data_IF_502589897659
#
_entry.id   IF_502589897659
#
_cell.length_a   1.000
_cell.length_b   1.000
_cell.length_c   1.000
_cell.angle_alpha   90.00
_cell.angle_beta   90.00
_cell.angle_gamma   90.00
#
_symmetry.space_group_name_H-M   'P 1'
#
loop_
_entity.id
_entity.type
_entity.pdbx_description
1 polymer ?
#
# COMPACT_ATOMS: atom_id res chain seq x y z
N UNK A 1 -63.65 -61.01 31.02
CA UNK A 1 -64.36 -59.38 30.51
C UNK A 1 -62.74 -59.34 29.93
N UNK A 2 -62.98 -57.91 28.93
CA UNK A 2 -61.99 -56.73 28.56
C UNK A 2 -60.69 -57.12 27.81
N UNK A 3 -60.51 -56.40 27.09
CA UNK A 3 -59.62 -55.63 26.08
C UNK A 3 -58.10 -56.47 25.89
N UNK A 4 -58.21 -56.60 24.59
CA UNK A 4 -56.81 -56.64 23.56
C UNK A 4 -56.89 -55.35 23.20
N UNK A 5 -55.39 -54.25 23.60
CA UNK A 5 -55.31 -53.61 22.92
C UNK A 5 -53.94 -53.66 21.56
N UNK A 6 -54.87 -52.91 20.68
CA UNK A 6 -54.24 -53.33 19.24
C UNK A 6 -52.99 -52.50 19.46
N UNK A 7 -51.36 -53.33 18.93
CA UNK A 7 -50.62 -52.66 18.55
C UNK A 7 -50.31 -52.71 16.72
N UNK A 8 -50.40 -50.93 16.58
CA UNK A 8 -50.15 -50.43 15.68
C UNK A 8 -48.53 -50.14 15.10
N UNK A 9 -48.68 -51.07 14.04
CA UNK A 9 -46.91 -50.63 13.31
C UNK A 9 -46.99 -49.74 12.58
N UNK A 10 -46.50 -48.80 12.67
CA UNK A 10 -45.83 -47.68 12.14
C UNK A 10 -44.77 -48.40 10.64
N UNK A 11 -45.03 -48.74 9.88
CA UNK A 11 -43.93 -48.37 8.45
C UNK A 11 -43.44 -47.25 8.14
N UNK A 12 -42.02 -46.80 8.74
CA UNK A 12 -41.20 -45.87 8.32
C UNK A 12 -41.11 -46.11 6.35
N UNK A 13 -41.40 -45.54 5.94
CA UNK A 13 -41.22 -45.13 4.36
C UNK A 13 -39.68 -44.41 4.00
N UNK A 14 -38.94 -44.66 3.85
CA UNK A 14 -37.54 -44.52 3.86
C UNK A 14 -37.68 -43.10 2.28
N UNK A 15 -37.49 -41.75 3.09
CA UNK A 15 -37.64 -40.89 1.82
C UNK A 15 -35.69 -40.55 1.71
N UNK A 16 -35.40 -40.94 0.58
CA UNK A 16 -34.19 -41.04 -0.03
C UNK A 16 -33.90 -39.13 -0.54
N UNK A 17 -33.79 -38.23 0.57
CA UNK A 17 -33.06 -37.29 0.15
C UNK A 17 -32.13 -36.80 -0.99
N UNK A 18 -32.36 -37.09 -2.08
CA UNK A 18 -31.27 -36.58 -3.06
C UNK A 18 -31.15 -34.67 -3.02
N UNK A 19 -30.53 -34.31 -1.72
CA UNK A 19 -30.12 -32.98 -1.92
C UNK A 19 -29.20 -32.83 -3.20
N UNK A 20 -29.78 -31.98 -3.84
CA UNK A 20 -29.35 -31.55 -5.16
C UNK A 20 -28.29 -30.58 -4.68
N UNK A 21 -27.15 -30.42 -5.46
CA UNK A 21 -25.78 -29.98 -5.52
C UNK A 21 -26.84 -28.15 -5.49
N UNK A 22 -27.25 -27.72 -4.64
CA UNK A 22 -27.47 -26.04 -4.66
C UNK A 22 -26.43 -25.28 -5.63
N UNK A 23 -26.33 -25.16 -6.73
CA UNK A 23 -25.32 -23.82 -7.36
C UNK A 23 -25.27 -22.86 -6.90
N UNK A 24 -23.80 -22.71 -6.96
CA UNK A 24 -23.58 -20.94 -5.83
C UNK A 24 -24.58 -20.38 -6.62
N UNK A 25 -24.79 -19.54 -5.95
CA UNK A 25 -25.85 -18.41 -6.60
C UNK A 25 -25.31 -17.16 -7.15
N UNK A 26 -25.56 -17.20 -8.01
CA UNK A 26 -24.56 -16.58 -9.31
C UNK A 26 -24.65 -14.90 -8.03
N UNK A 27 -23.74 -14.25 -8.42
CA UNK A 27 -23.58 -13.08 -7.50
C UNK A 27 -24.64 -12.10 -8.61
N UNK A 28 -25.45 -11.56 -7.67
CA UNK A 28 -26.15 -10.66 -8.06
C UNK A 28 -25.83 -9.09 -8.59
N UNK A 29 -26.18 -8.45 -9.96
CA UNK A 29 -25.57 -7.23 -10.24
C UNK A 29 -26.08 -5.98 -9.57
N UNK A 30 -25.29 -4.78 -8.85
CA UNK A 30 -25.71 -3.79 -8.69
C UNK A 30 -25.28 -2.67 -9.64
N UNK A 31 -25.93 -1.42 -9.51
CA UNK A 31 -26.24 -0.12 -10.27
C UNK A 31 -24.64 -0.12 -10.00
N UNK A 32 -24.37 0.42 -11.23
CA UNK A 32 -22.89 0.90 -11.33
C UNK A 32 -22.63 2.05 -10.96
N UNK A 33 -21.75 2.91 -10.30
CA UNK A 33 -21.35 4.26 -10.10
C UNK A 33 -21.61 5.20 -11.40
N UNK A 34 -22.05 6.30 -11.43
CA UNK A 34 -21.84 7.77 -12.82
C UNK A 34 -20.43 7.51 -12.78
N UNK A 35 -19.81 7.48 -12.63
CA UNK A 35 -18.08 7.86 -13.00
C UNK A 35 -17.55 7.27 -13.20
N UNK A 36 -18.29 5.91 -13.93
CA UNK A 36 -17.81 4.77 -14.95
C UNK A 36 -18.35 4.85 -15.82
N UNK A 37 -17.71 4.15 -17.20
CA UNK A 37 -18.17 4.71 -18.24
C UNK A 37 -19.48 3.54 -18.67
N UNK A 38 -19.83 3.58 -19.17
CA UNK A 38 -21.32 3.27 -19.91
C UNK A 38 -21.14 1.99 -20.12
N UNK A 39 -22.32 0.56 -20.15
CA UNK A 39 -21.94 -0.77 -20.47
C UNK A 39 -21.17 -1.43 -19.27
N UNK A 40 -21.08 -0.93 -18.03
CA UNK A 40 -20.38 -1.80 -17.25
C UNK A 40 -21.02 -2.62 -16.39
N UNK A 41 -20.85 -3.94 -16.14
CA UNK A 41 -21.51 -4.48 -15.16
C UNK A 41 -20.88 -4.57 -14.23
N UNK A 42 -21.67 -4.09 -12.67
CA UNK A 42 -20.76 -4.05 -11.65
C UNK A 42 -21.67 -5.09 -10.92
N UNK A 43 -20.48 -5.15 -9.63
CA UNK A 43 -20.60 -6.25 -8.76
C UNK A 43 -20.21 -5.99 -7.13
N UNK A 44 -21.09 -6.17 -5.96
CA UNK A 44 -20.40 -5.78 -4.66
C UNK A 44 -20.51 -6.79 -3.79
N UNK A 45 -19.70 -6.81 -2.91
CA UNK A 45 -20.05 -8.00 -1.64
C UNK A 45 -19.17 -8.11 -0.42
N UNK A 46 -19.59 -9.48 0.04
CA UNK A 46 -18.32 -9.47 1.12
C UNK A 46 -18.06 -11.06 0.89
N UNK A 47 -16.23 -11.42 0.68
CA UNK A 47 -15.68 -12.32 0.60
C UNK A 47 -16.18 -13.74 2.12
N UNK A 48 -15.76 -14.74 1.40
CA UNK A 48 -16.03 -15.56 2.77
C UNK A 48 -14.84 -15.28 4.24
N UNK A 49 -13.31 -14.76 3.99
CA UNK A 49 -12.97 -14.38 4.67
C UNK A 49 -13.06 -12.73 5.06
N UNK A 50 -14.16 -12.61 4.83
CA UNK A 50 -14.64 -10.70 5.56
C UNK A 50 -14.77 -10.01 5.08
N UNK A 51 -13.71 -10.22 3.73
CA UNK A 51 -13.78 -8.48 2.95
C UNK A 51 -14.53 -8.24 2.42
N UNK A 52 -14.64 -6.95 2.33
CA UNK A 52 -15.51 -6.59 1.17
C UNK A 52 -14.90 -6.12 -0.55
N UNK A 53 -15.36 -6.43 -1.40
CA UNK A 53 -15.40 -6.06 -2.79
C UNK A 53 -15.84 -5.75 -3.95
N UNK A 54 -15.30 -4.71 -5.00
CA UNK A 54 -15.88 -4.48 -5.85
C UNK A 54 -15.74 -4.94 -6.99
N UNK A 55 -16.73 -5.35 -8.28
CA UNK A 55 -16.33 -6.04 -9.55
C UNK A 55 -16.44 -5.24 -10.27
N UNK A 56 -16.29 -5.03 -11.41
CA UNK A 56 -16.45 -3.54 -12.84
C UNK A 56 -16.14 -4.56 -14.08
N UNK A 57 -16.85 -5.59 -14.98
CA UNK A 57 -16.94 -6.08 -16.01
C UNK A 57 -17.24 -5.55 -17.32
N UNK A 58 -16.70 -4.64 -18.46
CA UNK A 58 -17.09 -4.30 -19.41
C UNK A 58 -17.97 -4.94 -20.11
N UNK A 59 -18.91 -4.56 -20.77
CA UNK A 59 -20.16 -5.55 -21.76
C UNK A 59 -18.76 -5.87 -22.92
N UNK A 60 -18.10 -5.54 -23.08
CA UNK A 60 -16.63 -5.92 -24.36
C UNK A 60 -15.84 -6.31 -24.13
N UNK A 61 -15.25 -7.11 -22.44
CA UNK A 61 -14.50 -7.45 -21.81
C UNK A 61 -13.67 -8.16 -22.45
N UNK A 62 -12.26 -7.83 -22.93
CA UNK A 62 -11.08 -8.39 -23.88
C UNK A 62 -10.24 -9.45 -23.28
N UNK A 63 -10.61 -9.91 -21.66
CA UNK A 63 -10.34 -11.07 -21.19
C UNK A 63 -9.47 -10.30 -19.89
N UNK A 64 -8.78 -9.46 -19.71
CA UNK A 64 -7.90 -8.77 -19.10
C UNK A 64 -8.54 -8.51 -17.78
N UNK A 65 -7.93 -8.78 -16.31
CA UNK A 65 -8.27 -8.70 -15.02
C UNK A 65 -7.11 -7.98 -14.42
N UNK A 66 -7.63 -6.27 -14.48
CA UNK A 66 -6.90 -6.07 -12.86
C UNK A 66 -7.43 -6.05 -11.78
N UNK A 67 -6.61 -6.53 -10.86
CA UNK A 67 -6.57 -6.59 -9.56
C UNK A 67 -6.25 -5.20 -8.67
N UNK A 68 -7.10 -4.06 -8.45
CA UNK A 68 -6.74 -2.89 -7.44
C UNK A 68 -6.28 -3.19 -5.99
N UNK A 69 -5.31 -3.16 -5.59
CA UNK A 69 -4.61 -2.76 -4.59
C UNK A 69 -4.87 -1.24 -4.01
N UNK A 70 -5.93 -1.02 -3.09
CA UNK A 70 -6.12 0.20 -2.57
C UNK A 70 -4.60 0.77 -1.43
N UNK A 71 -4.50 2.04 -2.13
CA UNK A 71 -3.16 2.54 -0.97
C UNK A 71 -4.02 3.46 0.29
N UNK A 72 -3.27 3.60 1.47
CA UNK A 72 -3.98 4.31 2.76
C UNK A 72 -3.77 2.39 3.42
N UNK A 73 -4.22 3.20 5.27
CA UNK A 73 -4.29 2.59 5.73
C UNK A 73 -5.55 2.86 6.70
N UNK A 74 -6.78 2.14 6.26
CA UNK A 74 -7.73 1.60 6.86
C UNK A 74 -7.81 0.71 7.69
N UNK A 75 -8.54 1.26 8.89
CA UNK A 75 -8.22 0.40 10.08
C UNK A 75 -9.54 -0.82 10.39
N UNK A 76 -10.81 -0.67 9.81
CA UNK A 76 -12.05 -1.35 10.05
C UNK A 76 -12.11 -1.81 8.46
N UNK A 77 -12.85 -3.31 8.46
CA UNK A 77 -13.83 -3.62 7.58
C UNK A 77 -14.93 -2.40 6.84
N UNK A 78 -15.09 -1.94 5.97
CA UNK A 78 -16.53 -1.23 5.18
C UNK A 78 -16.54 -1.23 4.06
N UNK A 79 -18.16 -1.35 3.65
CA UNK A 79 -18.23 -1.29 2.11
C UNK A 79 -17.60 -0.41 1.59
N UNK A 80 -16.85 -1.05 0.26
CA UNK A 80 -16.03 0.00 -0.59
C UNK A 80 -17.05 0.91 -1.10
N UNK A 81 -16.44 1.96 -1.94
CA UNK A 81 -16.76 2.99 -3.08
C UNK A 81 -16.26 2.74 -4.11
N UNK A 82 -16.75 2.88 -5.37
CA UNK A 82 -16.02 2.52 -6.64
C UNK A 82 -15.29 4.63 -6.68
N UNK A 83 -16.09 5.34 -5.48
CA UNK A 83 -14.81 6.58 -6.09
C UNK A 83 -13.59 6.53 -4.99
N UNK A 84 -13.40 6.06 -3.72
CA UNK A 84 -12.34 6.23 -2.62
C UNK A 84 -11.94 5.25 -3.11
N UNK A 85 -12.06 3.86 -3.37
CA UNK A 85 -11.62 2.55 -3.44
C UNK A 85 -11.51 1.95 -4.47
N UNK A 86 -11.76 2.15 -5.75
CA UNK A 86 -11.24 1.99 -7.11
C UNK A 86 -10.04 2.74 -8.14
N UNK A 87 -9.75 3.54 -7.59
CA UNK A 87 -8.83 4.34 -7.97
C UNK A 87 -8.93 5.34 -9.02
N UNK A 88 -10.04 6.02 -8.94
CA UNK A 88 -10.40 6.77 -10.18
C UNK A 88 -9.28 6.98 -11.62
N UNK A 89 -8.25 7.59 -11.49
CA UNK A 89 -7.46 8.16 -12.21
C UNK A 89 -6.87 7.03 -13.13
N UNK A 90 -6.76 6.01 -12.38
CA UNK A 90 -6.21 4.45 -12.76
C UNK A 90 -7.03 3.64 -13.86
N UNK A 91 -8.06 3.72 -12.97
CA UNK A 91 -9.59 2.69 -13.51
C UNK A 91 -9.54 3.11 -14.50
N UNK A 92 -10.04 4.52 -14.77
CA UNK A 92 -10.19 5.56 -16.32
C UNK A 92 -9.30 5.17 -17.34
N UNK A 93 -8.34 5.04 -17.15
CA UNK A 93 -7.20 5.03 -18.05
C UNK A 93 -7.22 3.69 -18.80
N UNK A 94 -7.36 2.75 -17.88
CA UNK A 94 -7.57 1.37 -18.74
C UNK A 94 -9.24 0.05 -18.79
N UNK A 95 -10.18 0.72 -18.27
CA UNK A 95 -10.95 0.37 -18.58
C UNK A 95 -11.61 0.73 -19.58
N UNK A 96 -11.05 1.96 -20.23
CA UNK A 96 -11.99 1.87 -21.52
C UNK A 96 -11.23 1.20 -22.56
N UNK A 97 -10.65 0.29 -22.89
CA UNK A 97 -9.80 -0.71 -23.92
C UNK A 97 -10.62 -2.07 -23.47
N UNK A 98 -11.50 -2.49 -22.35
CA UNK A 98 -12.67 -3.16 -22.45
C UNK A 98 -11.82 -3.79 -21.04
N UNK A 99 -11.17 -3.86 -20.12
CA UNK A 99 -10.48 -4.22 -19.08
C UNK A 99 -11.29 -4.47 -18.12
N UNK A 100 -11.44 -5.68 -17.44
CA UNK A 100 -12.40 -5.79 -15.84
C UNK A 100 -11.71 -4.99 -15.13
N UNK A 101 -12.06 -4.53 -13.77
CA UNK A 101 -11.58 -4.00 -12.51
C UNK A 101 -11.95 -4.77 -11.56
N UNK A 102 -11.29 -5.24 -10.20
CA UNK A 102 -11.71 -5.95 -9.15
C UNK A 102 -11.05 -5.38 -7.99
N UNK A 103 -11.48 -4.83 -7.11
CA UNK A 103 -11.09 -3.98 -6.16
C UNK A 103 -11.10 -5.04 -4.82
N UNK A 104 -10.60 -5.20 -3.90
CA UNK A 104 -10.60 -5.85 -2.20
C UNK A 104 -10.44 -5.05 -1.37
N UNK A 105 -11.26 -4.67 -0.51
CA UNK A 105 -11.21 -4.22 1.34
C UNK A 105 -10.72 -4.87 2.20
N UNK A 106 -10.46 -4.48 3.29
CA UNK A 106 -9.61 -4.92 4.30
C UNK A 106 -10.30 -5.69 4.97
N UNK A 107 -10.36 -7.32 5.56
CA UNK A 107 -11.18 -7.63 6.40
C UNK A 107 -11.11 -7.79 7.87
N UNK A 108 -9.65 -7.00 8.08
CA UNK A 108 -9.43 -7.09 9.14
C UNK A 108 -8.25 -5.57 9.24
N UNK A 109 -7.82 -5.11 10.60
CA UNK A 109 -7.03 -4.24 10.80
C UNK A 109 -5.57 -4.60 9.57
N UNK A 110 -4.77 -3.45 8.46
CA UNK A 110 -4.46 -3.67 7.35
C UNK A 110 -2.77 -4.25 7.38
N UNK A 111 -2.93 -5.47 6.64
CA UNK A 111 -1.18 -5.55 6.95
C UNK A 111 -0.71 -6.11 5.37
N UNK A 112 0.79 -5.72 4.79
CA UNK A 112 0.59 -6.21 3.21
C UNK A 112 0.26 -7.67 3.01
N UNK A 113 0.75 -8.32 4.03
CA UNK A 113 0.27 -9.68 3.47
C UNK A 113 -1.40 -10.19 3.71
N UNK A 114 -1.87 -9.75 4.50
CA UNK A 114 -3.15 -9.57 5.07
C UNK A 114 -3.90 -9.16 3.51
N UNK A 115 -3.27 -7.99 2.68
CA UNK A 115 -4.26 -7.37 1.75
C UNK A 115 -3.94 -8.33 0.32
N UNK A 116 -2.65 -8.79 0.36
CA UNK A 116 -2.47 -9.72 -0.46
C UNK A 116 -3.18 -11.33 -0.53
N UNK A 117 -3.29 -11.39 0.80
CA UNK A 117 -4.27 -12.63 1.16
C UNK A 117 -6.06 -12.45 0.36
N UNK A 118 -6.58 -11.13 1.08
CA UNK A 118 -7.69 -10.44 0.73
C UNK A 118 -8.12 -10.47 -1.04
N UNK A 119 -6.76 -9.83 -1.76
CA UNK A 119 -6.61 -10.04 -3.22
C UNK A 119 -6.84 -11.13 -3.86
N UNK A 120 -5.82 -12.02 -3.48
CA UNK A 120 -6.17 -13.23 -4.23
C UNK A 120 -7.39 -14.41 -3.72
N UNK A 121 -7.86 -14.14 -2.87
CA UNK A 121 -9.22 -14.15 -2.14
C UNK A 121 -10.55 -13.72 -3.17
N UNK A 122 -10.45 -12.55 -3.84
CA UNK A 122 -10.86 -11.87 -4.62
C UNK A 122 -10.58 -12.61 -6.16
N UNK A 123 -9.16 -12.59 -6.42
CA UNK A 123 -9.01 -13.14 -7.71
C UNK A 123 -9.79 -14.86 -7.71
N UNK A 124 -9.70 -15.71 -6.72
CA UNK A 124 -10.77 -17.01 -6.69
C UNK A 124 -11.54 -16.85 -6.99
N UNK A 125 -12.59 -15.94 -5.99
CA UNK A 125 -13.77 -15.42 -6.26
C UNK A 125 -14.36 -14.90 -7.81
N UNK A 126 -13.39 -14.39 -8.30
CA UNK A 126 -13.95 -13.81 -9.85
C UNK A 126 -13.53 -14.96 -10.81
N UNK A 127 -12.94 -15.82 -10.56
CA UNK A 127 -12.03 -17.16 -11.69
C UNK A 127 -13.59 -18.02 -11.70
N UNK A 128 -14.26 -18.17 -9.82
CA UNK A 128 -15.12 -19.16 -10.06
C UNK A 128 -16.77 -18.52 -10.26
N UNK A 129 -16.53 -17.16 -10.62
CA UNK A 129 -17.88 -16.52 -10.80
C UNK A 129 -18.14 -16.39 -11.98
N UNK A 130 -17.23 -15.83 -13.30
CA UNK A 130 -16.84 -15.60 -14.24
C UNK A 130 -15.72 -15.91 -14.88
N UNK A 131 -15.31 -17.24 -14.53
CA UNK A 131 -14.23 -17.65 -15.38
C UNK A 131 -13.00 -17.45 -15.08
N UNK A 132 -12.11 -17.78 -15.57
CA UNK A 132 -10.50 -17.64 -15.78
C UNK A 132 -10.29 -16.29 -16.76
N UNK A 133 -9.25 -15.22 -16.31
CA UNK A 133 -8.91 -14.25 -17.26
C UNK A 133 -8.15 -15.04 -18.59
N UNK A 134 -7.62 -14.34 -19.18
CA UNK A 134 -6.58 -13.98 -20.41
C UNK A 134 -5.26 -13.97 -19.80
N UNK A 135 -5.78 -12.80 -18.96
CA UNK A 135 -4.80 -12.28 -18.07
C UNK A 135 -5.45 -11.58 -16.76
N UNK A 136 -4.17 -11.71 -15.80
CA UNK A 136 -4.44 -10.97 -14.67
C UNK A 136 -3.03 -10.42 -13.87
N UNK A 137 -3.63 -8.95 -13.91
CA UNK A 137 -2.36 -7.70 -13.37
C UNK A 137 -2.91 -7.41 -12.09
N UNK A 138 -1.84 -7.85 -11.43
CA UNK A 138 -1.94 -6.87 -10.03
C UNK A 138 -1.46 -5.61 -9.93
N UNK A 139 -2.52 -4.30 -9.05
CA UNK A 139 -1.62 -2.82 -9.39
C UNK A 139 -2.08 -1.84 -8.22
N UNK A 140 -1.09 -1.32 -7.75
CA UNK A 140 -1.73 -0.77 -6.76
C UNK A 140 0.00 0.45 -6.62
N UNK A 141 -1.06 1.62 -5.98
CA UNK A 141 -0.55 2.93 -5.80
C UNK A 141 -0.34 2.95 -4.05
N UNK A 142 0.96 3.95 -3.38
CA UNK A 142 1.18 3.99 -2.20
C UNK A 142 1.37 2.95 -1.42
N UNK A 143 0.66 2.70 -0.35
CA UNK A 143 1.01 1.58 0.78
C UNK A 143 0.33 -0.11 -0.08
N UNK A 144 -0.79 0.10 -1.29
CA UNK A 144 -1.39 -0.84 -1.99
C UNK A 144 -0.06 -1.37 -3.27
N UNK A 145 0.73 -0.35 -3.04
CA UNK A 145 1.87 -0.74 -4.04
C UNK A 145 3.20 -2.24 -3.17
N UNK A 146 3.07 -1.69 -1.92
CA UNK A 146 3.77 -2.56 -1.15
C UNK A 146 2.99 -4.01 -0.76
N UNK A 147 1.58 -3.88 -1.22
CA UNK A 147 0.88 -4.90 -1.40
C UNK A 147 0.92 -5.55 -2.87
N UNK A 148 0.75 -4.88 -3.40
CA UNK A 148 1.32 -5.27 -5.16
C UNK A 148 2.33 -6.40 -5.21
N UNK A 149 3.55 -5.71 -4.39
CA UNK A 149 4.77 -6.65 -4.23
C UNK A 149 4.23 -8.15 -3.47
N UNK A 150 3.73 -7.57 -2.27
CA UNK A 150 3.57 -9.00 -1.76
C UNK A 150 2.49 -9.87 -2.33
N UNK A 151 1.70 -9.25 -3.56
CA UNK A 151 0.84 -10.36 -4.13
C UNK A 151 1.26 -11.58 -4.72
N UNK A 152 2.22 -10.66 -5.65
CA UNK A 152 3.52 -10.54 -6.62
C UNK A 152 4.35 -11.88 -6.27
N UNK A 153 4.66 -11.56 -4.91
CA UNK A 153 5.66 -12.47 -4.43
C UNK A 153 4.74 -13.72 -3.85
N UNK A 154 3.92 -13.78 -3.17
CA UNK A 154 3.61 -15.01 -2.18
C UNK A 154 2.65 -15.77 -3.57
N UNK A 155 1.83 -14.61 -4.66
CA UNK A 155 0.40 -15.55 -4.94
C UNK A 155 0.85 -15.33 -6.44
N UNK A 156 1.89 -14.51 -7.34
CA UNK A 156 2.26 -14.94 -8.82
C UNK A 156 2.63 -16.22 -9.20
N UNK A 157 2.89 -16.94 -8.79
CA UNK A 157 3.32 -18.29 -9.30
C UNK A 157 2.65 -19.41 -7.87
N UNK A 158 2.23 -20.33 -8.26
CA UNK A 158 1.47 -21.13 -7.28
C UNK A 158 2.89 -22.22 -6.55
N UNK A 159 2.18 -23.02 -5.82
CA UNK A 159 3.21 -24.27 -4.92
C UNK A 159 3.54 -24.87 -6.23
N UNK A 160 2.47 -25.02 -7.25
CA UNK A 160 2.95 -26.39 -7.98
C UNK A 160 3.48 -25.69 -9.65
N UNK A 161 3.95 -24.38 -9.39
CA UNK A 161 4.53 -23.83 -10.86
C UNK A 161 3.54 -23.01 -11.50
N UNK A 162 2.15 -22.67 -11.41
CA UNK A 162 1.40 -22.66 -11.84
C UNK A 162 1.30 -21.03 -12.37
N UNK A 163 1.45 -19.66 -13.02
CA UNK A 163 1.37 -18.32 -13.08
C UNK A 163 0.20 -18.28 -13.01
N UNK A 164 -0.40 -17.96 -11.53
CA UNK A 164 -1.75 -17.30 -11.19
C UNK A 164 -2.24 -15.45 -11.47
N UNK A 165 -0.88 -14.73 -11.95
CA UNK A 165 -1.03 -13.41 -11.85
C UNK A 165 0.28 -13.38 -13.03
N UNK A 166 -0.15 -12.75 -14.34
CA UNK A 166 0.54 -12.60 -15.34
C UNK A 166 1.04 -11.57 -15.42
N UNK A 167 1.57 -10.14 -14.20
CA UNK A 167 2.04 -9.21 -13.78
C UNK A 167 1.81 -8.17 -12.81
N UNK A 168 2.67 -7.33 -12.32
CA UNK A 168 2.38 -6.64 -11.24
C UNK A 168 2.80 -5.20 -11.73
N UNK A 169 2.48 -3.90 -10.92
CA UNK A 169 2.24 -2.97 -11.41
C UNK A 169 2.40 -1.95 -9.87
N UNK A 170 3.27 -2.01 -9.37
CA UNK A 170 3.48 -1.26 -7.72
C UNK A 170 3.79 0.19 -8.38
N UNK A 171 3.14 0.85 -8.05
CA UNK A 171 3.07 3.11 -7.99
C UNK A 171 3.39 3.29 -6.70
N UNK A 172 4.71 4.23 -6.66
CA UNK A 172 4.92 5.46 -5.65
C UNK A 172 4.90 4.34 -4.16
N UNK A 173 5.30 2.82 -4.31
CA UNK A 173 5.21 2.25 -3.39
C UNK A 173 5.70 2.54 -1.76
N UNK A 174 5.65 1.91 -0.43
CA UNK A 174 6.62 2.18 -0.02
C UNK A 174 7.61 0.42 0.08
N UNK A 175 8.11 0.64 -0.74
CA UNK A 175 8.74 -0.45 -1.40
C UNK A 175 10.49 -1.09 -0.90
N UNK A 176 10.56 0.05 0.40
CA UNK A 176 11.71 -0.45 1.23
C UNK A 176 11.25 -1.61 2.80
N UNK A 177 9.77 -2.10 2.23
CA UNK A 177 8.66 -2.74 3.68
C UNK A 177 8.82 -1.61 4.80
N UNK A 178 7.66 -2.49 5.72
CA UNK A 178 7.46 -1.64 6.99
C UNK A 178 8.81 -1.28 7.84
N UNK A 179 9.43 -2.37 7.66
CA UNK A 179 10.98 -2.20 8.87
C UNK A 179 11.57 -0.72 8.62
N UNK A 180 12.05 -0.35 7.46
CA UNK A 180 12.84 0.55 7.02
C UNK A 180 11.90 1.83 6.90
N UNK A 181 10.36 1.72 6.68
CA UNK A 181 9.21 2.67 7.00
C UNK A 181 9.65 3.30 8.48
N UNK A 182 9.35 2.21 9.70
CA UNK A 182 9.38 2.41 10.86
C UNK A 182 10.86 3.05 10.84
N UNK A 183 12.04 2.96 10.64
CA UNK A 183 13.13 3.58 10.77
C UNK A 183 13.23 5.08 10.89
N UNK A 184 12.81 5.81 9.88
CA UNK A 184 12.40 7.64 9.21
C UNK A 184 11.61 8.07 10.03
N UNK A 185 10.15 7.06 10.41
CA UNK A 185 9.21 7.84 11.60
C UNK A 185 9.40 7.28 12.65
N UNK A 186 10.72 6.96 13.63
CA UNK A 186 11.20 6.68 15.32
C UNK A 186 11.76 7.95 14.90
N UNK A 187 12.92 8.16 13.87
CA UNK A 187 13.74 9.18 13.97
C UNK A 187 13.37 10.53 13.70
N UNK A 188 12.09 10.87 12.73
CA UNK A 188 11.28 11.90 13.02
C UNK A 188 10.45 12.14 14.25
N UNK A 189 9.83 11.13 15.06
CA UNK A 189 9.36 11.16 15.98
C UNK A 189 10.26 12.09 17.22
N UNK A 190 11.58 11.30 17.88
CA UNK A 190 12.50 11.35 18.87
C UNK A 190 12.99 12.63 18.37
N UNK A 191 12.90 13.37 17.11
CA UNK A 191 13.97 14.56 16.82
C UNK A 191 13.07 15.40 16.99
N UNK A 192 11.52 15.06 16.65
CA UNK A 192 10.46 16.32 16.78
C UNK A 192 10.45 16.57 18.38
N UNK A 193 10.25 15.64 19.13
CA UNK A 193 9.90 15.55 20.88
C UNK A 193 11.02 16.08 21.16
N UNK A 194 12.43 15.99 20.71
CA UNK A 194 13.53 16.67 21.67
C UNK A 194 13.29 18.33 21.24
N UNK A 195 12.70 18.59 20.65
CA UNK A 195 13.23 20.27 20.13
C UNK A 195 11.22 20.66 20.70
N UNK A 196 10.30 20.20 20.41
CA UNK A 196 9.05 20.25 20.76
C UNK A 196 8.48 20.38 21.65
N UNK A 197 8.87 19.14 22.23
CA UNK A 197 8.73 18.90 24.12
C UNK A 197 7.07 18.90 24.02
N UNK A 198 6.26 18.29 22.84
CA UNK A 198 4.39 18.57 23.35
C UNK A 198 3.65 17.39 22.33
N UNK A 199 4.53 16.39 21.94
CA UNK A 199 3.98 15.03 21.40
C UNK A 199 4.70 13.70 22.06
N UNK A 200 4.09 13.91 23.05
CA UNK A 200 3.52 14.06 24.30
C UNK A 200 3.13 15.60 24.85
N UNK A 201 2.36 16.36 25.52
CA UNK A 201 2.74 16.93 26.11
C UNK A 201 3.30 16.95 27.89
N UNK A 202 3.84 18.07 28.56
CA UNK A 202 4.84 18.14 29.68
C UNK A 202 3.46 17.71 30.52
N UNK A 203 1.62 18.00 30.51
CA UNK A 203 1.15 17.51 31.41
C UNK A 203 0.10 16.11 31.34
N UNK A 204 0.52 15.79 30.24
CA UNK A 204 0.17 14.57 29.60
C UNK A 204 0.47 13.29 29.76
N UNK A 205 0.08 11.94 29.89
CA UNK A 205 0.78 10.91 30.21
C UNK A 205 1.63 10.58 29.39
N UNK A 206 3.10 10.51 29.74
CA UNK A 206 4.53 10.30 29.24
C UNK A 206 4.43 8.59 28.76
N UNK A 207 4.77 8.30 27.34
CA UNK A 207 4.44 7.30 26.80
C UNK A 207 5.93 7.22 25.81
N UNK A 208 6.29 5.85 25.15
CA UNK A 208 7.43 5.72 24.64
C UNK A 208 6.91 5.88 22.67
N UNK A 209 7.74 6.69 22.32
CA UNK A 209 7.77 7.50 21.13
C UNK A 209 7.75 6.50 20.08
N UNK A 210 8.00 5.34 19.93
CA UNK A 210 8.14 3.71 19.15
C UNK A 210 6.91 3.49 19.27
N UNK A 211 5.89 3.32 19.57
CA UNK A 211 4.52 3.05 19.72
C UNK A 211 3.41 3.72 19.55
N UNK A 212 3.93 4.92 18.47
CA UNK A 212 2.61 5.73 17.83
C UNK A 212 2.00 6.43 18.81
N UNK A 213 0.21 6.23 19.02
CA UNK A 213 -0.18 6.37 20.44
C UNK A 213 -0.50 5.05 21.15
N UNK A 214 -0.71 5.77 22.46
CA UNK A 214 -1.06 4.91 23.81
C UNK A 214 -2.12 4.34 23.53
N UNK A 215 -2.49 3.25 23.90
CA UNK A 215 -4.22 2.63 23.43
C UNK A 215 -5.31 3.58 24.41
N UNK A 216 -6.18 3.87 23.89
CA UNK A 216 -7.15 4.14 24.14
C UNK A 216 -6.98 6.20 24.33
N UNK A 217 -6.01 6.29 23.38
CA UNK A 217 -5.74 7.89 23.12
C UNK A 217 -6.89 8.70 22.27
N UNK A 218 -7.48 9.58 22.64
CA UNK A 218 -8.38 10.39 21.61
C UNK A 218 -7.94 11.61 20.81
N UNK A 219 -6.20 11.55 20.95
CA UNK A 219 -5.60 12.57 19.85
C UNK A 219 -6.16 12.50 18.94
N UNK A 220 -6.94 13.96 17.90
CA UNK A 220 -7.33 13.61 16.53
C UNK A 220 -6.15 14.33 15.57
N UNK A 221 -6.03 14.33 14.20
CA UNK A 221 -5.09 14.79 13.23
C UNK A 221 -4.88 16.72 13.27
N UNK A 222 -6.35 16.88 13.73
CA UNK A 222 -6.16 18.59 13.63
C UNK A 222 -5.80 19.16 14.95
N UNK A 223 -6.14 18.24 16.74
CA UNK A 223 -5.00 18.50 17.38
C UNK A 223 -3.12 18.37 17.60
N UNK A 224 -3.03 16.81 16.78
CA UNK A 224 -1.68 16.98 16.06
C UNK A 224 -1.27 18.07 15.28
N UNK A 225 -1.77 17.96 14.47
CA UNK A 225 -1.46 19.39 13.14
C UNK A 225 -1.03 20.60 13.70
N UNK A 226 -1.96 21.25 14.97
CA UNK A 226 -1.46 22.45 15.73
C UNK A 226 -0.86 22.74 16.44
N UNK A 227 -0.09 20.77 17.09
CA UNK A 227 1.09 20.94 17.85
C UNK A 227 2.27 21.12 17.16
N UNK A 228 2.14 20.96 15.79
CA UNK A 228 2.93 20.74 15.25
C UNK A 228 3.20 22.46 14.69
N UNK A 229 2.22 23.09 14.22
CA UNK A 229 2.59 24.37 14.02
C UNK A 229 2.52 25.31 15.06
N UNK A 230 2.13 24.84 16.31
CA UNK A 230 2.79 25.47 17.44
C UNK A 230 4.07 25.59 17.95
N UNK A 231 4.62 24.59 17.35
CA UNK A 231 6.34 24.93 17.79
C UNK A 231 7.13 25.09 16.74
N UNK A 232 6.56 24.88 14.96
CA UNK A 232 7.49 25.22 13.88
C UNK A 232 6.62 26.44 13.11
N UNK A 233 6.06 26.54 13.39
CA UNK A 233 4.95 27.66 12.22
C UNK A 233 5.02 27.08 10.93
N UNK A 234 4.45 25.97 10.76
CA UNK A 234 5.02 24.94 8.99
C UNK A 234 3.51 25.48 8.32
N UNK A 235 2.44 26.12 8.74
CA UNK A 235 1.51 26.41 8.25
C UNK A 235 1.40 27.78 8.44
N UNK A 236 2.38 29.08 8.76
CA UNK A 236 2.43 30.11 8.18
C UNK A 236 3.08 31.08 7.18
N UNK A 237 2.83 31.70 6.68
CA UNK A 237 3.82 32.36 5.87
C UNK A 237 5.11 32.61 6.73
N UNK A 238 6.38 31.84 5.78
CA UNK A 238 7.66 32.28 6.00
C UNK A 238 8.12 33.59 7.06
N UNK A 239 7.65 34.89 6.43
CA UNK A 239 7.66 35.75 7.14
C UNK A 239 6.90 36.08 8.72
N UNK A 240 6.02 35.24 8.50
CA UNK A 240 5.45 35.17 9.77
C UNK A 240 5.73 34.52 11.16
N UNK A 241 6.44 33.39 10.77
CA UNK A 241 7.49 32.59 11.82
C UNK A 241 7.83 33.32 12.57
N UNK A 242 7.92 32.91 14.13
CA UNK A 242 8.70 33.34 14.84
C UNK A 242 10.28 33.01 14.47
N UNK A 243 11.36 33.56 15.35
CA UNK A 243 12.69 32.98 15.33
C UNK A 243 12.87 31.19 16.07
N UNK A 244 12.16 31.04 17.02
CA UNK A 244 12.07 29.70 17.25
C UNK A 244 11.46 28.84 16.37
N UNK A 245 10.48 29.17 16.17
CA UNK A 245 9.98 28.24 14.65
C UNK A 245 10.29 28.25 13.32
N UNK A 246 10.87 29.03 13.06
CA UNK A 246 12.12 29.13 11.81
C UNK A 246 13.21 27.93 12.14
N UNK A 247 13.96 28.04 13.41
CA UNK A 247 14.77 27.49 14.05
C UNK A 247 14.41 25.81 14.20
N UNK A 248 13.32 25.47 15.28
CA UNK A 248 12.93 24.33 14.98
C UNK A 248 12.21 23.74 13.81
N UNK A 249 11.99 23.91 12.84
CA UNK A 249 11.35 23.33 11.87
C UNK A 249 12.74 23.36 10.79
N UNK A 250 13.53 24.03 10.93
CA UNK A 250 14.89 24.02 10.39
C UNK A 250 15.60 22.59 10.50
N UNK A 251 15.73 22.69 12.15
CA UNK A 251 16.55 21.35 12.54
C UNK A 251 16.02 20.23 12.30
N UNK A 252 14.40 20.46 12.27
CA UNK A 252 13.49 19.08 11.98
C UNK A 252 14.01 18.86 10.72
N UNK A 253 13.45 19.22 9.84
CA UNK A 253 13.76 18.85 8.63
C UNK A 253 14.70 18.56 7.65
N UNK A 254 16.27 19.40 8.36
CA UNK A 254 17.52 19.11 8.30
C UNK A 254 18.22 17.50 8.84
N UNK A 255 17.47 17.24 9.98
CA UNK A 255 18.17 16.17 10.57
C UNK A 255 16.96 15.00 10.01
N UNK A 256 16.08 15.28 9.83
CA UNK A 256 15.01 13.91 9.35
C UNK A 256 15.47 13.70 7.75
N UNK A 257 15.82 14.56 7.07
CA UNK A 257 15.70 14.28 5.33
C UNK A 257 14.21 14.46 5.02
N UNK A 258 13.16 15.05 5.78
CA UNK A 258 11.84 14.90 5.27
C UNK A 258 11.79 16.19 4.85
N UNK A 259 11.23 16.74 3.82
CA UNK A 259 10.54 17.92 3.34
C UNK A 259 9.43 18.57 3.85
N UNK A 260 9.12 19.99 4.16
CA UNK A 260 8.18 20.55 4.91
C UNK A 260 7.19 20.27 4.54
N UNK A 261 6.89 20.37 3.17
CA UNK A 261 5.64 20.23 2.46
C UNK A 261 4.95 19.10 2.52
N UNK A 262 5.68 17.73 3.00
CA UNK A 262 5.56 16.07 3.63
C UNK A 262 5.17 16.07 4.94
N UNK A 263 5.93 16.66 6.13
CA UNK A 263 6.09 16.53 7.14
C UNK A 263 4.71 16.46 7.83
N UNK A 264 3.72 17.13 7.59
CA UNK A 264 2.20 17.22 8.35
C UNK A 264 1.98 15.88 7.79
N UNK A 265 2.17 15.17 6.93
CA UNK A 265 1.16 14.16 6.44
C UNK A 265 1.89 12.59 6.94
N UNK A 266 3.38 12.64 6.99
CA UNK A 266 4.26 11.34 7.54
C UNK A 266 3.89 11.86 8.75
N UNK A 267 3.93 12.93 9.86
CA UNK A 267 3.97 12.82 11.22
C UNK A 267 2.77 12.34 11.49
N UNK A 268 1.54 12.67 10.93
CA UNK A 268 0.55 12.30 11.19
C UNK A 268 0.35 10.64 10.92
N UNK A 269 1.28 10.21 9.89
CA UNK A 269 0.88 8.48 9.79
C UNK A 269 2.01 8.37 11.08
N UNK A 270 3.29 8.67 11.34
CA UNK A 270 3.83 7.92 11.88
C UNK A 270 3.55 7.95 13.80
N UNK A 271 2.48 8.54 13.81
CA UNK A 271 1.45 8.40 15.17
C UNK A 271 0.43 7.92 15.20
N UNK A 272 -0.67 8.01 13.99
CA UNK A 272 -1.65 7.19 13.99
C UNK A 272 -1.93 6.30 13.38
N UNK A 273 -1.33 6.06 12.04
CA UNK A 273 -1.12 4.41 11.15
C UNK A 273 -0.14 3.56 12.40
N UNK A 274 1.37 3.98 12.48
CA UNK A 274 2.47 3.62 13.14
C UNK A 274 1.66 2.35 14.53
N UNK A 275 0.85 3.34 15.52
CA UNK A 275 0.01 2.57 16.30
C UNK A 275 -0.11 1.06 15.76
N UNK A 276 -1.33 1.00 14.95
CA UNK A 276 -1.75 0.45 14.24
C UNK A 276 -1.15 -1.02 13.90
N UNK A 277 0.23 -0.18 13.64
CA UNK A 277 1.48 -1.37 12.87
C UNK A 277 1.99 -2.16 14.28
N UNK A 278 2.32 -1.28 15.10
CA UNK A 278 3.09 -1.87 16.41
C UNK A 278 2.00 -2.65 16.96
N UNK A 279 0.79 -2.37 16.97
CA UNK A 279 -0.34 -3.55 17.75
C UNK A 279 -0.11 -4.96 17.44
N UNK A 280 0.37 -4.91 15.59
CA UNK A 280 0.59 -6.44 14.87
C UNK A 280 1.77 -6.89 15.47
N UNK A 281 2.55 -6.04 15.92
CA UNK A 281 3.74 -6.94 16.13
C UNK A 281 3.73 -7.74 17.28
N UNK A 282 2.08 -7.35 18.42
CA UNK A 282 2.07 -7.63 19.71
C UNK A 282 1.74 -6.71 20.97
N UNK A 283 2.07 -5.65 20.23
CA UNK A 283 2.62 -4.38 20.88
C UNK A 283 3.73 -4.14 21.45
N UNK A 284 4.90 -4.87 20.91
CA UNK A 284 6.14 -4.79 21.27
C UNK A 284 6.94 -3.80 19.51
N UNK A 285 7.92 -3.09 20.17
CA UNK A 285 8.60 -2.21 19.35
C UNK A 285 9.85 -3.20 18.32
N UNK A 286 9.66 -2.79 17.24
CA UNK A 286 9.81 -2.88 16.15
C UNK A 286 11.04 -2.63 15.14
N UNK A 287 11.35 -1.71 15.80
CA UNK A 287 11.95 -0.41 15.48
C UNK A 287 13.46 -0.33 16.31
N UNK A 288 14.55 0.29 15.75
CA UNK A 288 15.17 0.87 16.75
C UNK A 288 16.17 2.72 16.33
N UNK A 289 16.83 3.14 17.15
CA UNK A 289 17.29 4.43 16.90
C UNK A 289 18.49 4.14 17.96
N UNK A 290 18.61 3.05 18.05
CA UNK A 290 20.52 2.88 18.77
C UNK A 290 21.28 2.75 18.02
N UNK A 291 22.53 3.47 18.39
CA UNK A 291 23.61 3.54 17.47
C UNK A 291 23.25 4.73 15.86
N UNK A 292 22.09 5.66 16.45
CA UNK A 292 21.95 6.06 14.81
C UNK A 292 22.68 7.61 15.31
N UNK A 293 23.45 8.35 14.72
CA UNK A 293 23.97 9.80 14.77
C UNK A 293 23.30 10.42 14.18
N UNK A 294 22.23 11.81 14.67
CA UNK A 294 21.85 12.46 13.76
C UNK A 294 22.61 13.37 13.83
N UNK A 295 22.26 13.96 12.12
CA UNK A 295 23.18 15.40 11.63
C UNK A 295 22.59 16.60 11.10
N UNK A 296 22.97 17.63 10.93
CA UNK A 296 22.17 18.73 10.58
C UNK A 296 21.56 19.41 11.23
N UNK A 297 21.51 19.58 12.49
CA UNK A 297 20.86 20.83 13.19
C UNK A 297 21.60 21.45 13.82
N UNK A 298 21.90 22.83 14.44
CA UNK A 298 22.57 23.57 14.75
C UNK A 298 23.33 23.14 15.78
N UNK A 299 22.87 22.10 16.56
CA UNK A 299 23.82 21.53 17.49
C UNK A 299 23.71 20.05 17.50
N UNK A 300 24.17 19.62 16.55
CA UNK A 300 23.92 17.81 16.91
C UNK A 300 24.38 17.70 17.81
N UNK A 301 25.64 17.56 18.52
CA UNK A 301 25.87 16.97 20.05
C UNK A 301 25.05 17.47 21.37
N UNK A 302 24.46 18.61 21.21
CA UNK A 302 22.78 18.65 22.17
C UNK A 302 22.02 17.58 21.96
N UNK A 303 21.92 17.29 20.68
CA UNK A 303 20.57 16.94 19.83
C UNK A 303 21.00 14.88 20.30
N UNK A 304 21.85 14.89 20.13
CA UNK A 304 22.04 13.35 19.98
C UNK A 304 22.59 12.86 21.99
N UNK A 305 22.82 13.88 22.50
CA UNK A 305 22.53 13.99 23.65
C UNK A 305 21.27 13.47 24.17
N UNK A 306 20.35 14.02 23.85
CA UNK A 306 18.82 14.53 24.56
C UNK A 306 18.15 13.33 23.79
N UNK A 307 18.01 13.25 23.05
CA UNK A 307 17.13 12.63 22.22
C UNK A 307 16.87 11.38 22.75
N UNK A 308 15.30 10.48 22.77
CA UNK A 308 15.02 9.44 23.12
C UNK A 308 15.13 8.44 22.54
N UNK A 309 16.04 7.88 22.97
CA UNK A 309 16.72 6.01 22.43
C UNK A 309 15.92 4.50 22.60
N UNK A 310 15.45 4.01 21.67
CA UNK A 310 14.75 3.13 21.64
C UNK A 310 15.68 1.42 21.10
N UNK A 311 16.02 0.27 22.01
CA UNK A 311 16.35 -0.76 21.54
C UNK A 311 14.82 -1.48 20.79
N UNK A 312 15.15 -2.45 19.89
CA UNK A 312 13.53 -3.02 19.07
C UNK A 312 14.01 -4.36 20.09
N UNK A 313 12.52 -5.10 20.03
CA UNK A 313 12.51 -6.51 20.36
C UNK A 313 12.37 -7.12 18.86
N UNK A 314 13.49 -8.28 19.21
CA UNK A 314 13.57 -9.36 18.05
C UNK A 314 12.49 -10.13 17.11
N UNK A 315 11.14 -10.15 18.10
CA UNK A 315 10.23 -11.04 17.71
C UNK A 315 9.26 -10.07 16.64
N UNK A 316 8.92 -8.82 17.30
CA UNK A 316 8.77 -7.68 16.84
C UNK A 316 9.24 -7.62 15.70
N UNK A 317 10.28 -7.92 15.23
CA UNK A 317 11.33 -7.37 14.05
C UNK A 317 10.77 -7.72 13.28
N UNK A 318 11.01 -9.30 13.83
CA UNK A 318 10.79 -10.60 12.27
C UNK A 318 9.27 -10.88 12.25
N UNK A 319 8.09 -10.78 12.51
CA UNK A 319 7.31 -10.17 12.47
C UNK A 319 6.83 -9.31 11.69
N UNK A 320 6.71 -8.11 11.74
CA UNK A 320 7.02 -6.97 10.94
C UNK A 320 7.93 -7.26 9.59
N UNK A 321 8.75 -7.94 9.83
CA UNK A 321 9.60 -8.35 8.28
C UNK A 321 8.76 -9.22 7.67
N UNK A 322 8.56 -10.31 8.01
CA UNK A 322 7.81 -11.54 7.59
C UNK A 322 6.28 -10.96 7.08
N UNK A 323 5.65 -9.54 7.79
CA UNK A 323 4.05 -9.88 7.15
C UNK A 323 4.64 -8.27 6.18
N UNK A 324 5.81 -7.68 5.57
CA UNK A 324 5.67 -6.53 4.96
C UNK A 324 6.76 -6.51 4.15
N UNK A 325 8.09 -6.63 4.44
CA UNK A 325 9.77 -6.48 3.97
C UNK A 325 9.22 -7.21 2.44
N UNK A 326 9.72 -6.92 1.44
CA UNK A 326 9.77 -7.65 -0.24
C UNK A 326 10.79 -8.72 0.13
N UNK A 327 10.83 -9.44 -0.25
CA UNK A 327 11.84 -11.05 -0.31
C UNK A 327 12.50 -10.22 -1.47
N UNK A 328 11.78 -10.63 -2.79
CA UNK A 328 12.52 -10.01 -4.55
C UNK A 328 12.19 -11.63 -5.19
N UNK A 329 11.44 -12.57 -4.15
CA UNK A 329 11.52 -13.52 -4.82
C UNK A 329 10.03 -13.68 -5.61
N UNK A 330 10.18 -13.01 -6.81
CA UNK A 330 8.89 -12.60 -8.20
C UNK A 330 9.43 -13.55 -9.51
N UNK A 331 8.47 -14.51 -9.54
CA UNK A 331 9.04 -15.10 -10.51
C UNK A 331 7.73 -14.34 -11.92
N UNK A 332 7.40 -13.55 -11.67
CA UNK A 332 6.31 -12.97 -13.15
C UNK A 332 6.95 -11.55 -13.30
N UNK A 333 6.76 -10.93 -14.42
CA UNK A 333 6.55 -9.02 -15.18
C UNK A 333 6.68 -8.47 -13.48
N UNK A 334 7.25 -7.69 -12.73
CA UNK A 334 6.86 -6.57 -12.11
C UNK A 334 7.52 -4.84 -13.13
N UNK A 335 6.58 -4.36 -13.26
CA UNK A 335 6.96 -2.74 -13.69
C UNK A 335 6.46 -1.97 -12.71
N UNK A 336 7.29 -0.93 -11.78
CA UNK A 336 7.38 -0.43 -11.12
C UNK A 336 7.08 1.17 -11.39
N UNK A 337 6.54 2.26 -11.04
CA UNK A 337 6.57 3.66 -11.20
C UNK A 337 6.65 4.75 -10.15
N UNK A 338 7.65 5.23 -9.96
CA UNK A 338 8.07 5.74 -8.33
C UNK A 338 8.07 7.92 -9.00
N UNK A 339 7.48 8.47 -8.12
CA UNK A 339 7.17 10.36 -8.76
C UNK A 339 8.95 10.24 -7.84
N UNK A 340 9.93 11.27 -8.18
CA UNK A 340 11.21 11.39 -7.26
C UNK A 340 11.27 12.02 -6.17
N UNK A 341 9.79 13.54 -6.50
CA UNK A 341 10.10 14.08 -5.00
C UNK A 341 8.77 13.56 -4.36
N UNK A 342 8.40 12.59 -4.74
CA UNK A 342 6.75 11.55 -3.81
C UNK A 342 7.20 12.08 -2.24
N UNK A 343 6.15 11.77 -1.63
CA UNK A 343 6.22 11.24 0.21
C UNK A 343 6.81 9.67 0.39
N UNK A 344 6.13 9.17 -0.32
CA UNK A 344 6.82 7.87 -0.22
C UNK A 344 8.24 8.04 -1.14
N UNK A 345 9.23 7.96 -0.53
CA UNK A 345 11.06 8.20 -0.39
C UNK A 345 11.32 7.14 -1.69
N UNK A 346 11.71 7.97 -2.65
CA UNK A 346 12.15 7.01 -4.02
C UNK A 346 13.09 6.16 -3.49
N UNK A 347 14.18 6.65 -2.87
CA UNK A 347 15.32 5.73 -2.44
C UNK A 347 14.70 4.24 -1.79
N UNK A 348 13.20 4.34 -0.80
CA UNK A 348 13.32 2.62 -1.02
C UNK A 348 13.20 1.85 -2.39
N UNK A 349 12.83 1.81 -3.60
CA UNK A 349 13.00 1.58 -4.77
C UNK A 349 14.28 0.97 -5.05
N UNK A 350 15.31 1.46 -4.33
CA UNK A 350 16.46 0.92 -4.08
C UNK A 350 16.98 -0.54 -3.94
N UNK A 351 16.10 -0.77 -2.40
CA UNK A 351 15.96 -1.81 -1.48
C UNK A 351 15.11 -2.82 -2.13
N UNK A 352 14.44 -2.23 -2.68
CA UNK A 352 13.41 -2.91 -3.54
C UNK A 352 14.40 -3.83 -4.74
N UNK A 353 14.83 -3.44 -5.41
CA UNK A 353 15.63 -3.64 -6.28
C UNK A 353 17.00 -4.36 -6.09
N UNK A 354 17.33 -4.52 -4.35
CA UNK A 354 18.34 -4.88 -3.65
C UNK A 354 17.54 -6.61 -3.71
N UNK A 355 16.19 -6.55 -2.68
CA UNK A 355 15.98 -8.21 -2.73
C UNK A 355 15.87 -8.53 -4.07
N UNK A 356 15.21 -8.25 -5.36
CA UNK A 356 14.91 -8.60 -6.28
C UNK A 356 16.80 -9.16 -7.42
N UNK A 357 18.14 -8.64 -6.56
CA UNK A 357 19.53 -9.20 -6.97
C UNK A 357 19.65 -10.26 -5.69
N UNK A 358 19.91 -9.98 -4.35
CA UNK A 358 19.77 -10.94 -3.59
C UNK A 358 19.36 -12.27 -4.10
N UNK A 359 17.34 -12.60 -4.69
CA UNK A 359 17.06 -13.46 -4.83
C UNK A 359 17.08 -13.90 -6.39
N UNK A 360 18.04 -13.00 -6.42
CA UNK A 360 18.37 -13.99 -8.18
C UNK A 360 17.47 -13.92 -9.41
N UNK A 361 16.37 -12.76 -9.17
CA UNK A 361 14.92 -12.81 -10.05
C UNK A 361 15.05 -10.94 -10.47
N UNK A 362 16.26 -10.61 -10.26
CA UNK A 362 15.93 -9.10 -11.17
C UNK A 362 15.60 -9.09 -12.42
N UNK A 363 15.83 -10.29 -13.33
CA UNK A 363 15.61 -10.39 -14.60
C UNK A 363 13.51 -9.96 -14.66
N UNK A 364 13.02 -10.49 -13.71
CA UNK A 364 11.36 -9.77 -13.85
C UNK A 364 11.28 -8.48 -13.16
N UNK A 365 12.34 -7.35 -12.97
CA UNK A 365 12.24 -6.25 -12.24
C UNK A 365 12.69 -5.43 -13.61
N UNK A 366 11.37 -4.36 -13.66
CA UNK A 366 11.80 -2.80 -14.48
C UNK A 366 11.14 -1.63 -13.31
N UNK A 367 12.34 -1.05 -12.98
CA UNK A 367 11.88 -0.06 -12.23
C UNK A 367 11.62 1.40 -13.46
N UNK A 368 10.55 2.51 -13.42
CA UNK A 368 10.59 3.89 -13.96
C UNK A 368 10.44 5.06 -13.17
N UNK A 369 10.73 6.01 -13.03
CA UNK A 369 10.98 7.39 -12.24
C UNK A 369 10.50 7.86 -13.10
N UNK A 370 9.60 9.35 -12.32
CA UNK A 370 9.21 10.17 -12.95
C UNK A 370 9.65 11.74 -11.99
N UNK A 371 9.60 12.82 -13.08
CA UNK A 371 9.42 13.79 -11.43
C UNK A 371 8.43 14.34 -11.31
N UNK A 372 7.37 13.44 -11.23
CA UNK A 372 5.98 13.92 -10.06
C UNK A 372 6.81 13.71 -8.33
N UNK A 373 5.92 15.05 -8.01
CA UNK A 373 6.12 15.35 -6.37
C UNK A 373 4.69 15.15 -5.65
N UNK A 374 4.09 16.51 -6.40
CA UNK A 374 2.86 16.47 -5.61
C UNK A 374 1.44 16.53 -6.66
N UNK A 375 0.17 16.00 -6.22
CA UNK A 375 -0.06 15.05 -4.91
C UNK A 375 1.08 13.92 -4.87
N UNK A 376 0.73 13.10 -3.99
CA UNK A 376 1.58 11.89 -3.31
C UNK A 376 0.42 10.68 -4.67
N UNK A 377 1.75 9.89 -5.52
CA UNK A 377 0.61 9.44 -6.50
C UNK A 377 0.11 10.16 -7.64
N UNK A 378 0.24 11.61 -7.87
CA UNK A 378 0.24 11.85 -8.73
C UNK A 378 0.56 11.86 -10.16
N UNK A 379 0.13 11.26 -10.64
CA UNK A 379 0.65 10.58 -12.04
C UNK A 379 -0.19 10.58 -13.22
N UNK A 380 0.03 10.84 -14.28
CA UNK A 380 -1.05 11.53 -15.43
C UNK A 380 -1.82 10.25 -15.82
N UNK A 381 -2.98 10.22 -16.83
CA UNK A 381 -3.18 8.99 -17.53
C UNK A 381 -2.51 8.66 -19.00
N UNK A 382 -1.19 9.66 -19.33
CA UNK A 382 -0.68 9.22 -20.13
C UNK A 382 0.81 7.95 -19.17
N UNK A 383 0.93 8.59 -18.41
CA UNK A 383 1.87 7.79 -17.42
C UNK A 383 1.77 6.67 -17.07
N UNK A 384 0.49 6.35 -16.84
CA UNK A 384 -0.30 5.20 -16.11
C UNK A 384 -0.74 3.71 -17.52
N UNK A 385 -1.01 4.33 -18.41
CA UNK A 385 -1.28 3.69 -19.99
C UNK A 385 0.36 3.57 -20.39
N UNK A 386 1.45 4.00 -20.51
CA UNK A 386 2.51 4.17 -20.70
C UNK A 386 2.89 2.34 -19.87
N UNK A 387 2.80 2.56 -18.96
CA UNK A 387 3.68 1.73 -17.89
C UNK A 387 2.48 0.49 -18.27
N UNK A 388 1.28 0.74 -18.33
CA UNK A 388 0.37 -0.14 -18.67
C UNK A 388 0.64 -1.09 -19.84
N UNK A 389 0.23 -0.80 -20.85
CA UNK A 389 0.62 -1.43 -22.22
C UNK A 389 2.29 -1.76 -21.74
N UNK A 390 2.77 -1.18 -21.67
CA UNK A 390 4.50 -2.24 -21.78
C UNK A 390 4.66 -3.09 -20.75
N UNK A 391 3.81 -3.32 -19.71
CA UNK A 391 3.87 -4.55 -18.49
C UNK A 391 2.81 -5.63 -19.44
N UNK A 392 1.85 -4.95 -20.32
CA UNK A 392 0.81 -6.03 -21.17
C UNK A 392 1.89 -6.40 -22.22
N UNK A 393 2.74 -5.70 -22.67
CA UNK A 393 3.23 -6.29 -23.74
C UNK A 393 4.39 -6.97 -23.78
N UNK A 394 5.00 -7.10 -22.65
CA UNK A 394 6.00 -7.62 -21.67
C UNK A 394 5.67 -9.34 -21.18
N UNK A 395 4.31 -9.20 -21.22
CA UNK A 395 3.72 -10.48 -20.50
C UNK A 395 3.47 -10.83 -22.19
N UNK A 396 2.89 -10.69 -23.12
CA UNK A 396 2.80 -11.08 -24.33
C UNK A 396 3.53 -11.73 -24.92
N UNK A 397 4.76 -10.87 -24.98
CA UNK A 397 5.95 -11.14 -25.97
C UNK A 397 7.34 -11.30 -25.37
N UNK A 398 7.33 -11.26 -23.60
CA UNK A 398 8.33 -12.00 -22.93
C UNK A 398 9.48 -11.29 -23.07
N UNK A 399 9.14 -10.11 -23.77
CA UNK A 399 10.49 -9.41 -23.68
C UNK A 399 10.42 -7.95 -22.88
N UNK A 400 11.40 -8.20 -22.14
CA UNK A 400 11.10 -6.64 -20.73
C UNK A 400 11.48 -5.68 -21.50
N UNK A 401 10.69 -4.35 -21.43
CA UNK A 401 10.70 -2.94 -22.17
C UNK A 401 11.79 -2.28 -21.76
N UNK A 402 12.07 -1.35 -22.26
CA UNK A 402 13.10 -0.26 -22.06
C UNK A 402 12.68 0.99 -21.51
N UNK A 403 13.09 2.13 -20.15
CA UNK A 403 12.07 2.92 -19.63
C UNK A 403 11.96 3.85 -20.97
N UNK A 404 12.73 3.80 -22.33
CA UNK A 404 12.97 5.07 -23.44
C UNK A 404 11.85 4.46 -24.36
N UNK A 405 11.21 2.73 -24.72
CA UNK A 405 10.24 2.81 -24.79
C UNK A 405 8.64 3.50 -24.64
N UNK A 406 9.18 3.05 -23.30
CA UNK A 406 8.04 3.25 -22.25
C UNK A 406 7.68 5.30 -22.49
N UNK A 407 8.55 5.82 -22.60
CA UNK A 407 8.86 7.49 -22.56
C UNK A 407 8.25 7.53 -23.78
N UNK A 408 8.70 7.27 -25.37
CA UNK A 408 7.67 7.19 -25.80
C UNK A 408 6.41 6.68 -26.24
N UNK A 409 6.28 6.04 -25.71
CA UNK A 409 4.46 5.47 -26.34
C UNK A 409 3.76 6.72 -24.66
N UNK A 410 4.06 7.45 -23.44
CA UNK A 410 4.00 8.32 -22.96
C UNK A 410 3.57 9.35 -23.50
N UNK A 411 5.12 9.84 -24.31
CA UNK A 411 4.80 10.76 -25.40
C UNK A 411 3.77 11.29 -26.14
N UNK A 412 3.54 10.23 -26.89
CA UNK A 412 2.26 9.87 -27.95
C UNK A 412 0.69 9.93 -27.19
N UNK A 413 1.08 9.37 -26.04
CA UNK A 413 -0.40 9.64 -24.82
C UNK A 413 -0.49 10.98 -24.74
N UNK A 414 0.99 11.67 -24.14
CA UNK A 414 0.77 13.59 -24.06
C UNK A 414 0.36 14.11 -25.32
N UNK A 415 0.25 14.02 -25.94
CA UNK A 415 0.58 14.46 -27.37
C UNK A 415 -1.10 14.35 -27.96
N UNK A 416 -2.11 13.24 -27.59
CA UNK A 416 -3.00 13.07 -27.23
C UNK A 416 -4.39 13.48 -26.08
N UNK A 417 -3.44 14.76 -25.39
CA UNK A 417 -4.21 15.00 -24.48
C UNK A 417 -4.71 14.59 -23.52
N UNK A 418 -3.61 13.09 -22.77
CA UNK A 418 -3.61 12.25 -21.69
C UNK A 418 -2.92 12.95 -20.21
N UNK A 419 -2.56 14.12 -20.36
CA UNK A 419 -1.94 14.65 -19.49
C UNK A 419 0.13 14.67 -19.81
N UNK A 420 0.67 14.98 -18.99
CA UNK A 420 1.70 15.38 -19.22
C UNK A 420 2.72 14.08 -18.66
N UNK A 421 3.75 13.35 -20.00
CA UNK A 421 4.34 12.63 -20.08
C UNK A 421 5.59 13.15 -18.72
N UNK A 422 6.30 12.61 -17.55
CA UNK A 422 7.25 13.24 -16.97
C UNK A 422 8.29 11.63 -16.64
N UNK A 423 8.87 11.54 -17.26
CA UNK A 423 9.91 10.36 -17.24
C UNK A 423 10.78 10.72 -17.39
N UNK A 424 11.85 10.06 -16.06
CA UNK A 424 13.15 10.99 -15.87
C UNK A 424 13.81 9.16 -16.36
N UNK A 425 14.76 9.09 -17.49
CA UNK A 425 15.48 8.35 -18.26
C UNK A 425 16.90 8.19 -17.45
N UNK A 426 17.09 9.04 -17.03
CA UNK A 426 18.83 9.27 -16.33
C UNK A 426 18.91 9.34 -14.84
N UNK A 427 17.83 8.92 -13.89
CA UNK A 427 17.19 9.22 -13.14
C UNK A 427 18.05 7.91 -12.32
N UNK A 428 18.70 7.37 -11.32
CA UNK A 428 18.72 6.22 -10.53
C UNK A 428 18.61 6.60 -9.05
N UNK A 429 18.02 6.04 -8.21
CA UNK A 429 17.45 6.23 -6.60
C UNK A 429 18.99 6.12 -6.00
N UNK A 430 19.39 6.83 -5.50
CA UNK A 430 20.67 6.43 -4.03
C UNK A 430 20.02 5.62 -3.26
N UNK A 431 21.07 4.62 -2.81
CA UNK A 431 20.67 3.55 -1.51
C UNK A 431 19.92 4.43 -0.57
N UNK A 432 19.08 3.37 0.58
CA UNK A 432 17.98 4.26 1.08
C UNK A 432 18.80 4.70 2.27
N UNK A 433 19.49 4.17 2.62
CA UNK A 433 20.88 4.30 4.06
C UNK A 433 21.48 5.85 3.08
N UNK A 434 21.61 6.49 2.42
CA UNK A 434 21.79 7.80 1.66
C UNK A 434 20.73 8.98 2.07
N UNK A 435 19.93 8.88 2.81
CA UNK A 435 18.81 9.61 2.61
C UNK A 435 18.22 9.56 4.71
N UNK A 436 18.33 8.42 4.76
CA UNK A 436 18.07 8.26 6.32
C UNK A 436 19.20 7.11 6.99
N UNK A 437 19.96 7.60 8.08
CA UNK A 437 20.74 6.37 9.00
C UNK A 437 20.79 5.32 9.03
N UNK A 438 22.11 4.60 8.67
CA UNK A 438 22.03 2.93 8.19
C UNK A 438 21.93 2.72 10.26
N UNK A 439 21.58 1.45 10.12
CA UNK A 439 21.19 1.33 11.62
C UNK A 439 22.29 -0.20 10.97
N UNK A 440 23.28 -0.42 12.36
CA UNK A 440 23.85 -1.65 12.54
C UNK A 440 23.42 -2.39 12.95
N UNK A 441 23.37 -3.89 12.28
CA UNK A 441 22.15 -5.12 12.96
C UNK A 441 21.80 -5.50 14.00
#
# INVERSE_FOLDING_TARGET
MNKKQTSLGLLLLGLLFLGGIENAAAQEAVPCPDELPKRIRCYNGQSESGAYYLIAIPENWNGILVLHNRGGLSTLPRPLTFADDLGLAYSRSVMLDGVALAASGFRRAFTPKTGAEDTENLRRLFVQNFGRPKRTIVYGGSYGGLVTAKVAELYGVSKEGAVQYDGALPQCGIMAGDRRRGYYWIDMRVVYQYYCRNHPLPNEPQYPLWQGLPPGSTLTSDELRNRINDCTGILLPPNERTEAQRQNLANIINVTHIPAEHFLNLFNSATFVWRDIVERTGGRNPVTNLGVTYHGSTDDNALNRGVLRYGSDAKAVARLSEDADPSGNVMIPVLTMHGIGDMAVVEAESTYREAFQQAGTLDYLLQTYTNTMIPHCGFSSAEHKAVFYALLKWIEEGTKPTAGEINVACTRYSQAGEGECRFNLTFQPNAFESRFPAREP
#
